data_IF_255086009017
#
_entry.id   IF_255086009017
#
_cell.length_a   1.000
_cell.length_b   1.000
_cell.length_c   1.000
_cell.angle_alpha   90.00
_cell.angle_beta   90.00
_cell.angle_gamma   90.00
#
_symmetry.space_group_name_H-M   'P 1'
#
loop_
_entity.id
_entity.type
_entity.pdbx_description
1 polymer ?
#
# COMPACT_ATOMS: atom_id res chain seq x y z
N UNK A 1 -14.56 -21.42 47.20
CA UNK A 1 -14.52 -21.58 45.88
C UNK A 1 -13.79 -22.99 45.65
N UNK A 2 -14.16 -23.99 45.17
CA UNK A 2 -13.03 -25.30 44.91
C UNK A 2 -12.12 -25.49 44.01
N UNK A 3 -10.69 -25.56 44.26
CA UNK A 3 -9.77 -25.73 43.61
C UNK A 3 -9.71 -26.18 42.41
N UNK A 4 -10.37 -27.03 41.68
CA UNK A 4 -10.98 -27.37 40.74
C UNK A 4 -11.37 -26.16 39.92
N UNK A 5 -12.86 -25.75 40.61
CA UNK A 5 -13.29 -24.83 40.02
C UNK A 5 -12.57 -23.77 39.43
N UNK A 6 -11.53 -22.88 40.28
CA UNK A 6 -10.64 -21.96 40.22
C UNK A 6 -9.80 -22.67 38.93
N UNK A 7 -9.21 -23.76 39.01
CA UNK A 7 -8.45 -23.91 37.74
C UNK A 7 -9.06 -24.32 36.39
N UNK A 8 -10.52 -24.54 36.20
CA UNK A 8 -11.19 -24.48 35.13
C UNK A 8 -11.93 -22.84 34.83
N UNK A 9 -12.46 -22.46 35.75
CA UNK A 9 -12.31 -20.82 35.49
C UNK A 9 -10.63 -19.95 35.06
N UNK A 10 -9.51 -20.31 35.43
CA UNK A 10 -8.66 -19.96 34.98
C UNK A 10 -8.22 -20.35 33.51
N UNK A 11 -8.30 -21.33 33.17
CA UNK A 11 -8.47 -22.32 31.94
C UNK A 11 -9.32 -21.20 30.95
N UNK A 12 -10.24 -21.15 31.45
CA UNK A 12 -11.20 -20.21 30.28
C UNK A 12 -11.24 -19.32 30.01
N UNK A 13 -10.45 -18.36 31.00
CA UNK A 13 -9.70 -16.60 31.04
C UNK A 13 -9.15 -16.63 30.18
N UNK A 14 -8.05 -17.65 30.36
CA UNK A 14 -6.79 -17.62 29.01
C UNK A 14 -7.00 -18.25 27.72
N UNK A 15 -7.87 -19.17 27.70
CA UNK A 15 -8.57 -19.36 26.20
C UNK A 15 -9.38 -18.16 25.69
N UNK A 16 -9.94 -17.48 26.37
CA UNK A 16 -10.76 -16.35 26.08
C UNK A 16 -9.94 -15.07 25.33
N UNK A 17 -8.69 -14.76 26.46
CA UNK A 17 -7.77 -13.83 25.99
C UNK A 17 -7.01 -14.18 24.38
N UNK A 18 -6.39 -15.68 24.47
CA UNK A 18 -5.81 -15.41 23.58
C UNK A 18 -6.81 -15.80 22.29
N UNK A 19 -7.96 -16.53 22.29
CA UNK A 19 -9.00 -15.83 21.05
C UNK A 19 -9.25 -14.89 21.10
N UNK A 20 -9.30 -13.68 21.95
CA UNK A 20 -9.70 -12.04 21.46
C UNK A 20 -8.18 -11.48 21.16
N UNK A 21 -7.04 -11.92 21.16
CA UNK A 21 -5.41 -11.76 20.73
C UNK A 21 -5.84 -11.98 19.40
N UNK A 22 -5.74 -13.15 19.23
CA UNK A 22 -5.77 -13.46 17.68
C UNK A 22 -6.91 -12.84 17.02
N UNK A 23 -8.19 -13.00 17.43
CA UNK A 23 -9.17 -11.47 16.77
C UNK A 23 -8.87 -10.83 16.21
N UNK A 24 -8.15 -9.51 17.40
CA UNK A 24 -7.45 -8.44 17.38
C UNK A 24 -6.49 -8.28 16.67
N UNK A 25 -5.79 -9.65 16.38
CA UNK A 25 -4.49 -9.25 15.48
C UNK A 25 -4.66 -9.38 13.74
N UNK A 26 -5.92 -10.68 13.89
CA UNK A 26 -6.59 -10.70 12.52
C UNK A 26 -7.23 -9.38 11.45
N UNK A 27 -7.98 -8.34 12.40
CA UNK A 27 -8.51 -7.56 12.49
C UNK A 27 -7.06 -6.20 12.10
N UNK A 28 -6.40 -6.30 12.61
CA UNK A 28 -5.30 -5.56 12.29
C UNK A 28 -4.25 -5.86 11.24
N UNK A 29 -3.86 -7.16 11.03
CA UNK A 29 -3.74 -7.56 9.68
C UNK A 29 -4.12 -7.08 8.79
N UNK A 30 -5.55 -7.24 8.85
CA UNK A 30 -6.52 -6.89 7.41
C UNK A 30 -6.75 -5.59 7.31
N UNK A 31 -5.92 -4.49 8.39
CA UNK A 31 -5.86 -3.21 8.13
C UNK A 31 -7.15 -2.75 8.89
N UNK A 32 -7.95 -2.98 9.66
CA UNK A 32 -8.78 -2.70 10.56
C UNK A 32 -8.38 -1.28 11.06
N UNK A 33 -7.35 -1.50 11.67
CA UNK A 33 -6.68 -0.17 12.57
C UNK A 33 -5.36 0.92 11.53
N UNK A 34 -5.91 1.26 10.39
CA UNK A 34 -5.54 1.94 9.10
C UNK A 34 -6.17 3.48 9.64
N UNK A 35 -5.31 4.15 9.68
CA UNK A 35 -6.25 5.96 9.87
C UNK A 35 -7.18 5.69 9.31
N UNK A 36 -8.35 6.54 10.22
CA UNK A 36 -9.54 6.89 9.34
C UNK A 36 -9.71 7.73 8.53
N UNK A 37 -8.72 9.10 7.92
CA UNK A 37 -8.75 9.40 7.54
C UNK A 37 -8.21 9.39 5.45
N UNK A 38 -7.74 7.93 5.89
CA UNK A 38 -7.10 7.26 4.83
C UNK A 38 -8.43 7.14 3.94
N UNK A 39 -8.20 7.48 2.61
CA UNK A 39 -9.83 7.07 1.91
C UNK A 39 -9.45 6.20 0.76
N UNK A 40 -10.32 4.94 0.89
CA UNK A 40 -10.14 4.52 -0.57
C UNK A 40 -10.77 4.80 -1.54
N UNK A 41 -10.25 4.45 -2.76
CA UNK A 41 -11.18 4.73 -3.59
C UNK A 41 -11.49 3.07 -4.91
N UNK A 42 -12.53 3.29 -5.43
CA UNK A 42 -12.51 2.19 -6.06
C UNK A 42 -12.25 2.91 -7.52
N UNK A 43 -11.79 2.56 -8.63
CA UNK A 43 -11.65 2.26 -10.01
C UNK A 43 -11.28 1.91 -10.71
N UNK A 44 -11.57 2.23 -12.06
CA UNK A 44 -11.47 1.44 -12.95
C UNK A 44 -10.89 2.24 -14.37
N UNK A 45 -10.02 1.75 -15.12
CA UNK A 45 -9.54 2.47 -16.29
C UNK A 45 -8.29 1.52 -17.13
N UNK A 46 -8.02 2.22 -18.01
CA UNK A 46 -7.36 1.70 -19.37
C UNK A 46 -6.03 2.12 -19.53
N UNK A 47 -4.93 1.18 -19.33
CA UNK A 47 -3.63 1.99 -19.80
C UNK A 47 -2.75 0.52 -20.48
N UNK A 48 -2.10 1.27 -21.13
CA UNK A 48 -1.25 0.04 -22.18
C UNK A 48 -2.25 -1.44 -22.82
N UNK A 49 -3.02 -0.64 -23.53
CA UNK A 49 -4.10 -1.79 -23.66
C UNK A 49 -4.63 -3.21 -22.75
N UNK A 50 -4.09 -2.63 -21.61
CA UNK A 50 -4.33 -3.47 -20.04
C UNK A 50 -5.41 -2.46 -19.56
N UNK A 51 -6.44 -3.39 -18.67
CA UNK A 51 -7.47 -2.84 -17.48
C UNK A 51 -7.14 -3.16 -16.61
N UNK A 52 -6.91 -1.85 -15.55
CA UNK A 52 -6.38 -1.80 -14.19
C UNK A 52 -7.74 -1.78 -13.41
N UNK A 53 -8.09 -2.39 -12.56
CA UNK A 53 -9.28 -2.61 -11.57
C UNK A 53 -8.82 -1.81 -10.38
N UNK A 54 -8.68 -0.71 -9.48
CA UNK A 54 -9.29 -1.12 -7.80
C UNK A 54 -10.25 -1.20 -7.30
N UNK A 55 -10.46 -2.27 -6.52
CA UNK A 55 -11.43 -2.80 -5.79
C UNK A 55 -11.52 -3.35 -4.48
N UNK A 56 -12.00 -2.92 -3.55
CA UNK A 56 -11.64 -3.10 -2.29
C UNK A 56 -10.32 -3.44 -1.91
N UNK A 57 -9.40 -2.17 -1.84
CA UNK A 57 -7.82 -1.94 -1.39
C UNK A 57 -6.67 -2.87 -2.15
N UNK A 58 -7.29 -3.47 -3.38
CA UNK A 58 -6.89 -4.01 -3.95
C UNK A 58 -6.50 -3.98 -5.30
N UNK A 59 -5.46 -4.01 -6.06
CA UNK A 59 -5.26 -3.57 -7.62
C UNK A 59 -5.17 -4.73 -8.31
N UNK A 60 -5.92 -5.28 -9.40
CA UNK A 60 -5.71 -6.27 -10.25
C UNK A 60 -5.82 -5.61 -11.60
N UNK A 61 -4.65 -6.20 -12.43
CA UNK A 61 -4.32 -5.66 -14.14
C UNK A 61 -4.64 -7.03 -15.10
N UNK A 62 -5.48 -6.92 -15.90
CA UNK A 62 -6.07 -8.13 -17.00
C UNK A 62 -5.70 -7.55 -18.38
N UNK A 63 -5.08 -8.21 -18.88
CA UNK A 63 -5.27 -8.51 -20.61
C UNK A 63 -5.66 -9.35 -21.37
N UNK A 64 -6.41 -9.11 -22.28
CA UNK A 64 -7.23 -9.95 -22.85
C UNK A 64 -8.19 -10.85 -22.31
N UNK A 65 -8.97 -10.12 -21.42
CA UNK A 65 -9.69 -11.06 -20.04
C UNK A 65 -9.00 -11.68 -19.12
N UNK A 66 -8.10 -11.77 -19.07
CA UNK A 66 -7.34 -12.45 -18.10
C UNK A 66 -6.30 -11.91 -17.00
N UNK A 67 -6.44 -12.14 -16.09
CA UNK A 67 -5.45 -11.33 -14.88
C UNK A 67 -4.19 -11.96 -14.57
N UNK A 68 -3.85 -10.80 -15.21
CA UNK A 68 -1.70 -10.77 -15.57
C UNK A 68 -1.21 -10.71 -14.87
N UNK A 69 -1.52 -9.59 -13.61
CA UNK A 69 -1.14 -9.20 -12.43
C UNK A 69 -2.05 -8.75 -11.59
N UNK A 70 -1.69 -9.52 -9.73
CA UNK A 70 -2.52 -8.74 -8.70
C UNK A 70 -1.46 -8.11 -7.69
N UNK A 71 -1.78 -6.50 -6.84
CA UNK A 71 -1.24 -6.53 -5.76
C UNK A 71 -1.20 -7.29 -4.63
N UNK A 72 0.14 -7.55 -4.03
CA UNK A 72 0.00 -8.26 -3.15
C UNK A 72 -1.09 -8.12 -1.52
N UNK A 73 -1.46 -9.17 -1.94
CA UNK A 73 -2.50 -9.49 -0.05
C UNK A 73 -1.78 -8.61 0.92
N UNK A 74 -1.08 -8.33 1.14
CA UNK A 74 -0.41 -7.83 2.49
C UNK A 74 -0.57 -5.73 2.15
N UNK A 75 -0.59 -5.72 1.02
CA UNK A 75 -0.80 -4.23 0.74
C UNK A 75 -2.22 -4.19 0.93
N UNK A 76 -2.68 -2.46 1.46
CA UNK A 76 -3.83 -2.09 1.06
C UNK A 76 -4.15 -0.77 0.07
N UNK A 77 -4.07 -1.09 -1.02
CA UNK A 77 -4.12 0.38 -1.89
C UNK A 77 -5.16 1.21 -1.51
N UNK A 78 -4.56 2.62 -1.75
CA UNK A 78 -5.33 3.62 -0.92
C UNK A 78 -6.18 4.29 -2.52
N UNK A 79 -5.44 4.29 -3.43
CA UNK A 79 -5.63 4.58 -4.72
C UNK A 79 -4.62 4.70 -5.75
N UNK A 80 -4.79 4.23 -7.02
CA UNK A 80 -3.64 4.37 -8.12
C UNK A 80 -4.48 5.17 -9.37
N UNK A 81 -3.25 5.63 -10.61
CA UNK A 81 -3.21 6.04 -11.48
C UNK A 81 -2.33 5.40 -12.53
N UNK A 82 -2.32 6.10 -13.57
CA UNK A 82 -1.39 5.85 -14.16
C UNK A 82 -0.55 7.32 -15.09
N UNK A 83 0.70 7.23 -15.20
CA UNK A 83 1.47 8.72 -16.22
C UNK A 83 2.74 8.15 -16.55
N UNK A 84 3.57 8.84 -16.97
CA UNK A 84 4.54 8.74 -17.95
C UNK A 84 5.56 9.53 -17.09
N UNK A 85 5.68 9.11 -15.92
CA UNK A 85 6.44 9.58 -14.75
C UNK A 85 8.29 9.43 -15.13
N UNK A 86 8.51 8.67 -15.53
CA UNK A 86 10.26 9.11 -16.31
C UNK A 86 10.38 9.59 -17.63
N UNK A 87 9.06 9.78 -18.51
CA UNK A 87 9.82 10.09 -20.01
C UNK A 87 9.87 9.79 -20.72
N UNK A 88 9.43 8.14 -21.05
CA UNK A 88 10.04 7.45 -22.28
C UNK A 88 9.16 7.21 -22.90
N UNK A 89 8.06 8.02 -23.03
CA UNK A 89 6.76 8.03 -23.42
C UNK A 89 5.64 6.76 -23.46
N UNK A 90 6.04 6.12 -22.47
CA UNK A 90 4.71 4.99 -21.88
C UNK A 90 4.54 5.22 -20.09
N UNK A 91 3.46 4.96 -20.00
CA UNK A 91 2.42 4.79 -18.90
C UNK A 91 3.12 3.80 -17.96
N UNK A 92 3.72 4.47 -16.80
CA UNK A 92 4.13 3.85 -15.67
C UNK A 92 2.09 3.93 -14.55
N UNK A 93 2.10 2.73 -14.00
CA UNK A 93 1.34 2.27 -13.15
C UNK A 93 1.72 2.92 -11.33
N UNK A 94 1.18 3.88 -10.90
CA UNK A 94 1.39 4.44 -9.39
C UNK A 94 0.42 4.01 -8.61
N UNK A 95 0.89 3.69 -7.35
CA UNK A 95 -0.35 3.21 -6.99
C UNK A 95 0.37 3.40 -5.03
N UNK A 96 -0.74 4.50 -4.53
CA UNK A 96 -0.75 5.16 -3.30
C UNK A 96 -1.01 3.87 -2.37
N UNK A 97 -0.37 3.28 -1.12
CA UNK A 97 -0.63 1.98 -0.50
C UNK A 97 -0.29 2.05 0.76
N UNK A 98 -0.99 1.32 1.78
CA UNK A 98 -0.16 0.98 3.06
C UNK A 98 0.29 -0.79 3.29
N UNK A 99 1.25 -0.73 3.64
CA UNK A 99 2.22 -1.81 3.87
C UNK A 99 2.62 -1.94 5.53
N UNK A 100 2.27 -3.01 6.28
CA UNK A 100 2.83 -3.14 7.15
C UNK A 100 4.67 -3.79 7.27
N UNK A 101 5.18 -2.66 8.07
CA UNK A 101 6.64 -2.62 8.34
C UNK A 101 6.99 -1.90 6.92
N UNK A 102 8.49 -1.35 7.11
CA UNK A 102 8.50 -0.59 6.13
C UNK A 102 9.87 -1.32 5.10
N UNK A 103 10.68 -2.27 5.19
CA UNK A 103 12.02 -2.95 4.75
C UNK A 103 11.75 -4.32 4.43
N UNK A 104 10.75 -5.10 4.96
CA UNK A 104 10.00 -6.38 4.73
C UNK A 104 11.49 -7.59 4.93
N UNK A 105 11.70 -8.27 3.80
CA UNK A 105 12.93 -9.44 3.83
C UNK A 105 13.79 -8.30 3.32
N UNK A 106 14.24 -7.30 3.03
CA UNK A 106 15.46 -6.31 2.80
C UNK A 106 15.65 -5.22 3.73
N UNK A 107 15.50 -5.87 4.99
CA UNK A 107 15.78 -4.64 5.84
C UNK A 107 17.26 -4.52 5.81
N UNK A 108 18.26 -3.59 6.27
CA UNK A 108 19.42 -3.61 6.59
C UNK A 108 19.40 -3.86 7.69
N UNK A 109 21.09 -4.16 7.68
CA UNK A 109 21.47 -4.83 9.04
C UNK A 109 21.64 -4.34 9.89
N UNK A 110 21.97 -2.44 9.40
CA UNK A 110 21.69 -1.69 10.49
C UNK A 110 20.35 -1.02 11.06
N UNK A 111 19.59 -1.78 10.76
CA UNK A 111 18.16 -1.70 11.65
C UNK A 111 17.60 -2.83 12.11
N UNK A 112 17.68 -2.69 13.91
CA UNK A 112 17.57 -3.66 14.56
C UNK A 112 16.16 -4.36 14.40
N UNK A 113 14.84 -3.77 14.30
CA UNK A 113 13.61 -4.18 13.93
C UNK A 113 13.20 -3.11 12.96
N UNK A 114 12.72 -4.06 12.02
CA UNK A 114 11.31 -3.60 11.16
C UNK A 114 10.33 -3.06 12.11
N UNK A 115 9.55 -1.92 12.12
CA UNK A 115 8.71 -1.53 13.06
C UNK A 115 7.48 -2.40 12.14
N UNK A 116 6.33 -3.05 12.85
CA UNK A 116 5.40 -3.83 12.32
C UNK A 116 4.15 -3.47 12.23
N UNK A 117 4.12 -1.90 12.00
CA UNK A 117 2.90 -0.92 12.10
C UNK A 117 3.20 -0.67 10.34
N UNK A 118 1.76 -0.61 9.89
CA UNK A 118 0.83 0.43 8.81
C UNK A 118 1.60 1.69 8.55
N UNK A 119 2.39 1.35 7.46
CA UNK A 119 2.45 2.73 6.64
C UNK A 119 2.90 2.96 5.75
N UNK A 120 2.33 4.03 4.87
CA UNK A 120 1.93 4.12 3.57
C UNK A 120 2.96 4.24 2.46
N UNK A 121 3.22 4.37 1.41
CA UNK A 121 4.06 4.06 0.28
C UNK A 121 3.55 4.13 -1.01
N UNK A 122 4.71 4.86 -1.89
CA UNK A 122 4.00 4.92 -3.35
C UNK A 122 5.05 4.09 -4.05
N UNK A 123 3.94 2.55 -4.96
CA UNK A 123 5.05 1.84 -5.93
C UNK A 123 4.28 2.73 -7.06
N UNK A 124 5.87 2.25 -7.77
CA UNK A 124 5.65 2.57 -9.04
C UNK A 124 5.68 0.99 -10.05
N UNK A 125 5.12 0.91 -11.21
CA UNK A 125 5.34 -0.57 -12.03
C UNK A 125 4.99 0.06 -13.64
N UNK A 126 6.14 -0.64 -14.05
CA UNK A 126 6.09 0.03 -15.64
C UNK A 126 4.79 -1.41 -16.04
N UNK A 127 4.14 -1.03 -17.54
CA UNK A 127 3.24 -1.88 -17.74
C UNK A 127 3.82 -2.04 -19.38
N UNK A 128 4.04 -3.21 -19.61
CA UNK A 128 3.94 -3.47 -20.64
C UNK A 128 3.73 -5.14 -21.10
N UNK A 129 2.99 -4.28 -22.45
CA UNK A 129 2.04 -5.57 -22.78
C UNK A 129 1.43 -7.00 -22.63
N UNK A 130 1.11 -6.89 -21.26
CA UNK A 130 0.34 -8.03 -21.04
C UNK A 130 1.30 -8.39 -19.27
N UNK A 131 2.38 -7.60 -18.99
CA UNK A 131 3.10 -7.83 -18.10
C UNK A 131 3.05 -6.60 -16.94
N UNK A 132 3.19 -6.89 -15.73
CA UNK A 132 3.68 -5.51 -14.69
C UNK A 132 4.95 -5.77 -13.84
N UNK A 133 5.63 -4.89 -14.16
CA UNK A 133 6.90 -4.92 -13.26
C UNK A 133 7.52 -4.34 -12.70
N UNK A 134 7.83 -4.49 -11.28
CA UNK A 134 8.13 -3.49 -9.98
C UNK A 134 9.21 -2.32 -10.65
N UNK A 135 8.76 -1.29 -11.05
CA UNK A 135 9.51 0.02 -11.10
C UNK A 135 10.95 0.51 -10.06
N UNK A 136 9.91 1.23 -8.99
CA UNK A 136 10.52 1.90 -8.03
C UNK A 136 9.47 1.47 -6.98
N UNK A 137 9.81 1.49 -5.59
CA UNK A 137 9.35 1.75 -4.39
C UNK A 137 9.52 2.48 -3.16
N UNK A 138 8.84 3.32 -3.07
CA UNK A 138 9.30 4.25 -1.65
C UNK A 138 8.42 3.80 -0.80
N UNK A 139 9.37 3.76 0.59
CA UNK A 139 8.71 3.93 2.11
C UNK A 139 8.70 4.83 2.79
N UNK A 140 7.97 5.29 3.62
CA UNK A 140 8.08 6.61 4.75
C UNK A 140 8.33 7.72 3.51
N UNK A 141 7.15 8.25 2.93
CA UNK A 141 6.78 9.47 2.41
C UNK A 141 7.25 11.04 3.00
N UNK A 142 7.43 10.46 4.29
CA UNK A 142 7.45 11.94 5.21
C UNK A 142 6.61 12.66 5.36
N UNK A 143 5.64 12.45 4.67
CA UNK A 143 3.81 13.21 4.81
C UNK A 143 2.92 12.15 4.51
N UNK A 144 1.76 12.31 4.93
CA UNK A 144 0.62 11.65 5.36
C UNK A 144 -0.30 12.08 4.16
N UNK A 145 -0.30 11.18 2.63
CA UNK A 145 -0.95 11.68 1.39
C UNK A 145 -1.86 11.37 1.70
N UNK A 146 -3.02 12.42 1.52
CA UNK A 146 -4.76 12.07 1.52
C UNK A 146 -4.79 11.66 -0.22
N UNK A 147 -3.99 12.15 -1.15
CA UNK A 147 -4.34 11.89 -2.57
C UNK A 147 -3.11 12.50 -3.40
N UNK A 148 -3.13 11.65 -4.54
CA UNK A 148 -1.56 12.27 -5.42
C UNK A 148 -2.64 12.24 -6.79
N UNK A 149 -1.92 13.15 -7.69
CA UNK A 149 -2.63 13.68 -9.01
C UNK A 149 -0.56 13.31 -9.70
N UNK A 150 -0.46 12.85 -11.18
CA UNK A 150 -0.19 13.32 -12.47
C UNK A 150 -0.10 14.29 -13.05
N UNK A 151 0.59 15.42 -13.47
CA UNK A 151 0.03 16.36 -14.55
C UNK A 151 0.88 15.65 -15.89
N UNK A 152 0.37 16.54 -17.26
CA UNK A 152 0.90 15.90 -18.50
C UNK A 152 2.66 16.18 -18.48
N UNK A 153 3.27 16.18 -17.75
CA UNK A 153 4.84 16.15 -17.31
C UNK A 153 5.12 15.26 -16.89
N UNK A 154 4.32 13.94 -16.05
CA UNK A 154 4.66 12.98 -15.25
C UNK A 154 5.47 13.62 -14.12
N UNK A 155 4.48 14.81 -13.37
CA UNK A 155 4.99 15.38 -12.26
C UNK A 155 3.70 15.25 -11.51
N UNK A 156 3.96 14.58 -9.84
CA UNK A 156 3.31 13.89 -9.00
C UNK A 156 2.89 15.05 -8.11
N UNK A 157 1.97 15.42 -7.86
CA UNK A 157 1.76 16.47 -6.70
C UNK A 157 0.68 15.53 -5.92
N UNK A 158 1.21 15.90 -4.63
CA UNK A 158 1.02 15.06 -3.66
C UNK A 158 0.44 15.62 -2.57
N UNK A 159 -1.08 15.21 -1.92
CA UNK A 159 -1.73 16.15 -0.68
C UNK A 159 -1.41 15.71 0.34
N UNK A 160 -0.95 16.44 1.35
CA UNK A 160 -0.93 16.01 2.68
C UNK A 160 -2.11 16.22 3.21
N UNK A 161 -2.31 15.49 4.77
CA UNK A 161 -3.54 15.55 5.27
C UNK A 161 -3.51 16.97 6.17
N UNK A 162 -2.18 18.12 6.45
CA UNK A 162 -2.49 19.22 6.92
C UNK A 162 -2.63 20.36 6.35
N UNK A 163 -2.67 19.88 4.57
CA UNK A 163 -3.22 21.11 3.77
C UNK A 163 -1.42 21.29 3.24
N UNK A 164 -0.87 20.84 3.43
CA UNK A 164 0.73 20.81 3.18
C UNK A 164 0.60 20.33 1.44
N UNK A 165 1.07 20.47 0.41
CA UNK A 165 1.18 19.84 -1.31
C UNK A 165 2.78 20.15 -1.40
N UNK A 166 3.21 19.15 -1.74
CA UNK A 166 4.50 19.06 -2.83
C UNK A 166 4.19 18.39 -3.97
N UNK A 167 5.17 18.97 -4.99
CA UNK A 167 5.45 18.11 -6.07
C UNK A 167 6.83 17.26 -6.69
N UNK A 168 6.32 15.85 -6.80
CA UNK A 168 7.21 14.91 -6.81
C UNK A 168 7.79 14.55 -8.22
N UNK A 169 8.88 14.83 -8.60
CA UNK A 169 9.14 14.21 -10.16
C UNK A 169 10.65 12.93 -10.02
N UNK A 170 10.15 12.28 -10.93
CA UNK A 170 11.67 11.23 -11.38
C UNK A 170 12.76 12.20 -11.72
N UNK A 171 13.71 11.44 -10.72
CA UNK A 171 14.63 11.94 -11.22
C UNK A 171 15.60 10.82 -10.83
N UNK A 172 16.73 10.92 -12.11
CA UNK A 172 17.69 9.40 -12.49
C UNK A 172 17.43 7.94 -11.69
N UNK A 173 17.24 7.80 -10.66
CA UNK A 173 17.19 6.48 -10.21
C UNK A 173 15.32 6.65 -9.24
N UNK A 174 14.55 7.80 -9.12
CA UNK A 174 13.43 7.59 -8.35
C UNK A 174 12.79 9.06 -8.27
N UNK A 175 11.97 9.27 -7.34
CA UNK A 175 10.97 10.08 -6.86
C UNK A 175 12.02 11.23 -6.10
N UNK A 176 11.66 12.31 -6.46
CA UNK A 176 11.99 13.54 -5.46
C UNK A 176 11.20 14.70 -5.35
N UNK A 177 11.59 15.22 -4.34
CA UNK A 177 10.46 16.60 -3.72
C UNK A 177 11.37 17.40 -4.78
N UNK A 178 10.62 18.84 -5.54
CA UNK A 178 11.21 19.47 -6.53
C UNK A 178 10.45 21.07 -6.09
N UNK A 179 9.44 20.67 -5.54
CA UNK A 179 8.21 21.75 -4.99
C UNK A 179 7.65 21.56 -3.57
#
# INVERSE_FOLDING_TARGET
>A
MNRSKRKRLICIIVAAILACGGLIYLLWAGGAFLPGWARFTDREFEACEMKVTLKGRNVQVTADEAVVWESAREIKVQDCFTADVDRDGREELIILCWKRGRYGRSKPFFVEKDPKVWSQHVYIYTLDKGSVKPMWMASDTGVDISRMEADDKGRITVYGLSGETSVWQWISWGLAKVK
#
